data_IF_393689214392
#
_entry.id   IF_393689214392
#
_cell.length_a   1.000
_cell.length_b   1.000
_cell.length_c   1.000
_cell.angle_alpha   90.00
_cell.angle_beta   90.00
_cell.angle_gamma   90.00
#
_symmetry.space_group_name_H-M   'P 1'
#
loop_
_entity.id
_entity.type
_entity.pdbx_description
1 polymer ?
#
# COMPACT_ATOMS: atom_id res chain seq x y z
N UNK A 1 66.59 11.67 15.99
CA UNK A 1 67.06 11.75 14.44
C UNK A 1 66.03 10.58 13.97
N UNK A 2 65.18 11.04 13.12
CA UNK A 2 63.58 9.98 12.49
C UNK A 2 64.33 10.02 11.15
N UNK A 3 64.76 8.54 10.73
CA UNK A 3 64.34 8.73 9.29
C UNK A 3 62.96 9.00 8.64
N UNK A 4 63.18 9.42 7.68
CA UNK A 4 61.86 10.06 6.86
C UNK A 4 62.52 9.23 6.02
N UNK A 5 61.93 7.92 5.88
CA UNK A 5 62.47 6.93 5.07
C UNK A 5 61.03 7.81 3.86
N UNK A 6 61.18 7.76 1.96
CA UNK A 6 60.31 7.99 0.85
C UNK A 6 59.10 6.72 1.41
N UNK A 7 58.42 6.54 1.17
CA UNK A 7 57.69 5.57 1.25
C UNK A 7 57.25 4.90 -0.35
N UNK A 8 57.64 5.78 -0.80
CA UNK A 8 57.24 5.65 -2.38
C UNK A 8 58.42 5.44 -2.88
N UNK A 9 58.44 4.01 -4.18
CA UNK A 9 60.08 4.02 -5.00
C UNK A 9 59.90 5.04 -6.13
N UNK A 10 61.56 5.71 -6.45
CA UNK A 10 61.91 6.86 -7.34
C UNK A 10 61.24 6.86 -8.33
N UNK A 11 60.60 5.81 -8.94
CA UNK A 11 59.60 5.48 -10.39
C UNK A 11 58.37 6.07 -10.01
N UNK A 12 57.78 5.86 -8.90
CA UNK A 12 56.36 5.66 -8.55
C UNK A 12 55.48 6.64 -7.88
N UNK A 13 54.72 7.48 -9.22
CA UNK A 13 54.32 8.27 -9.48
C UNK A 13 52.78 8.33 -9.37
N UNK A 14 52.27 8.71 -8.51
CA UNK A 14 50.90 8.69 -7.60
C UNK A 14 49.82 9.06 -8.81
N UNK A 15 49.09 7.68 -9.20
CA UNK A 15 48.15 7.53 -10.60
C UNK A 15 47.14 8.93 -9.81
N UNK A 16 46.75 10.27 -10.32
CA UNK A 16 45.78 10.84 -9.85
C UNK A 16 44.37 9.94 -10.54
N UNK A 17 44.81 9.48 -11.95
CA UNK A 17 43.28 8.69 -12.29
C UNK A 17 42.71 7.78 -11.27
N UNK A 18 43.76 6.97 -10.89
CA UNK A 18 43.34 5.95 -9.63
C UNK A 18 42.88 6.42 -8.52
N UNK A 19 43.11 7.72 -7.97
CA UNK A 19 42.80 8.20 -6.92
C UNK A 19 41.38 8.78 -7.02
N UNK A 20 41.10 9.33 -8.40
CA UNK A 20 39.80 9.54 -8.60
C UNK A 20 38.80 8.34 -8.71
N UNK A 21 39.34 7.39 -9.25
CA UNK A 21 38.21 6.28 -10.05
C UNK A 21 38.13 5.36 -8.20
N UNK A 22 38.50 5.85 -7.15
CA UNK A 22 37.71 5.49 -5.98
C UNK A 22 36.42 6.13 -5.31
N UNK A 23 36.46 7.76 -5.70
CA UNK A 23 35.32 8.43 -6.14
C UNK A 23 34.37 8.43 -6.79
N UNK A 24 34.36 7.77 -8.24
CA UNK A 24 33.85 7.77 -9.73
C UNK A 24 33.33 6.54 -9.49
N UNK A 25 32.29 6.45 -9.55
CA UNK A 25 30.92 5.50 -10.26
C UNK A 25 31.15 3.99 -9.82
N UNK A 26 30.49 3.47 -9.05
CA UNK A 26 29.62 2.40 -9.26
C UNK A 26 29.55 0.88 -7.52
N UNK A 27 28.59 1.31 -7.10
CA UNK A 27 27.76 0.16 -6.12
C UNK A 27 28.87 -0.66 -5.79
N UNK A 28 28.94 -0.32 -4.15
CA UNK A 28 28.63 -1.42 -2.76
C UNK A 28 28.94 -0.28 -2.20
N UNK A 29 28.30 0.69 -1.22
CA UNK A 29 28.06 0.89 0.16
C UNK A 29 26.96 0.42 0.33
N UNK A 30 26.46 -0.82 0.62
CA UNK A 30 25.51 -1.25 1.56
C UNK A 30 25.94 -1.13 2.56
N UNK A 31 25.60 -0.84 3.30
CA UNK A 31 25.82 -0.96 5.44
C UNK A 31 26.44 0.27 5.85
N UNK A 32 25.22 0.71 6.33
CA UNK A 32 25.50 1.75 7.16
C UNK A 32 25.51 3.20 7.44
N UNK A 33 24.19 3.99 7.39
CA UNK A 33 24.10 5.32 7.74
C UNK A 33 22.52 5.56 7.85
N UNK A 34 21.01 4.64 7.91
CA UNK A 34 20.21 4.71 8.11
C UNK A 34 19.65 4.92 9.19
N UNK A 35 20.15 5.07 10.39
CA UNK A 35 19.76 4.88 11.58
C UNK A 35 19.35 6.45 12.13
N UNK A 36 19.50 7.40 11.96
CA UNK A 36 18.91 8.50 12.07
C UNK A 36 17.72 9.34 11.63
N UNK A 37 16.89 8.50 10.84
CA UNK A 37 15.56 9.06 9.87
C UNK A 37 14.36 8.83 9.97
N UNK A 38 14.39 7.10 10.38
CA UNK A 38 13.10 6.85 10.33
C UNK A 38 12.02 7.14 11.78
N UNK A 39 11.19 7.88 11.77
CA UNK A 39 10.02 7.77 12.61
C UNK A 39 9.48 7.04 11.88
N UNK A 40 9.46 5.39 12.06
CA UNK A 40 8.71 4.53 11.45
C UNK A 40 6.98 4.26 12.09
N UNK A 41 6.72 4.30 11.19
CA UNK A 41 5.27 3.89 10.84
C UNK A 41 4.82 3.66 12.51
N UNK A 42 5.50 3.24 13.30
CA UNK A 42 5.18 2.34 14.73
C UNK A 42 5.37 3.36 16.17
N UNK A 43 6.13 4.39 16.22
CA UNK A 43 6.28 5.62 16.34
C UNK A 43 5.38 6.54 16.47
N UNK A 44 4.82 6.63 15.09
CA UNK A 44 3.60 7.27 14.84
C UNK A 44 1.97 6.98 15.55
N UNK A 45 2.02 5.45 15.51
CA UNK A 45 1.27 4.79 16.24
C UNK A 45 1.29 4.76 17.34
N UNK A 46 2.57 4.45 18.05
CA UNK A 46 2.55 4.63 19.64
C UNK A 46 2.27 6.42 19.80
N UNK A 47 2.63 7.28 19.18
CA UNK A 47 1.89 8.71 19.78
C UNK A 47 0.78 8.77 19.49
N UNK A 48 -0.17 8.06 18.68
CA UNK A 48 -1.15 8.56 18.63
C UNK A 48 -2.62 7.46 20.07
N UNK A 49 -1.77 6.37 20.40
CA UNK A 49 -1.75 5.94 21.38
C UNK A 49 -1.85 6.39 22.86
N UNK A 50 -0.73 7.02 22.65
CA UNK A 50 -0.43 7.76 24.13
C UNK A 50 -1.24 8.99 24.13
N UNK A 51 -1.24 9.31 22.82
CA UNK A 51 -2.57 10.85 22.48
C UNK A 51 -3.77 10.01 23.41
N UNK A 52 -4.41 8.90 22.76
CA UNK A 52 -5.80 8.58 23.28
C UNK A 52 -6.06 8.34 24.44
N UNK A 53 -4.77 7.96 25.52
CA UNK A 53 -4.71 7.75 26.54
C UNK A 53 -4.69 9.01 27.76
N UNK A 54 -4.22 9.81 27.48
CA UNK A 54 -3.23 11.26 28.28
C UNK A 54 -4.77 12.37 27.96
N UNK A 55 -4.57 12.47 26.50
CA UNK A 55 -6.14 13.26 25.98
C UNK A 55 -6.89 13.01 25.19
N UNK A 56 -7.95 11.80 25.59
CA UNK A 56 -8.99 11.39 24.99
C UNK A 56 -9.69 12.77 24.22
N UNK A 57 -10.09 13.80 24.71
CA UNK A 57 -10.83 14.67 23.67
C UNK A 57 -10.00 15.30 22.69
N UNK A 58 -9.04 15.55 22.74
CA UNK A 58 -7.75 15.58 21.69
C UNK A 58 -7.85 14.90 20.58
N UNK A 59 -7.47 13.32 20.89
CA UNK A 59 -7.80 12.23 20.06
C UNK A 59 -8.94 12.07 18.96
N UNK A 60 -10.07 12.34 19.99
CA UNK A 60 -11.68 12.42 19.48
C UNK A 60 -12.13 13.44 18.24
N UNK A 61 -11.52 14.66 19.08
CA UNK A 61 -11.31 15.74 18.08
C UNK A 61 -10.74 15.60 16.59
N UNK A 62 -9.40 14.66 16.81
CA UNK A 62 -8.43 14.74 15.79
C UNK A 62 -8.85 13.75 14.74
N UNK A 63 -9.98 12.50 15.51
CA UNK A 63 -10.79 11.85 14.61
C UNK A 63 -11.71 11.94 14.18
N UNK A 64 -12.58 12.95 14.21
CA UNK A 64 -13.78 13.80 14.11
C UNK A 64 -13.38 14.52 12.74
N UNK A 65 -12.40 14.98 12.62
CA UNK A 65 -11.85 16.17 11.55
C UNK A 65 -12.49 16.02 10.44
N UNK A 66 -13.10 16.55 9.55
CA UNK A 66 -13.73 16.65 8.09
C UNK A 66 -12.77 16.53 7.38
N UNK A 67 -12.55 15.37 5.99
CA UNK A 67 -11.78 15.46 4.79
C UNK A 67 -11.52 17.02 4.53
N UNK A 68 -10.30 17.37 4.07
CA UNK A 68 -9.72 18.46 2.98
C UNK A 68 -9.11 19.67 4.39
N UNK A 69 -8.50 19.35 5.15
CA UNK A 69 -8.13 19.81 6.11
C UNK A 69 -6.44 20.86 5.52
N UNK A 70 -6.46 21.58 5.98
CA UNK A 70 -5.17 22.41 4.85
C UNK A 70 -4.62 23.05 6.03
N UNK A 71 -2.99 22.85 6.14
CA UNK A 71 -2.03 23.62 7.06
C UNK A 71 -1.16 24.27 6.35
N UNK A 72 -0.11 25.39 6.76
CA UNK A 72 1.20 25.39 6.29
C UNK A 72 2.18 24.89 7.41
N UNK A 73 3.49 24.72 7.29
CA UNK A 73 4.57 24.63 8.39
C UNK A 73 5.45 25.44 7.80
N UNK A 74 6.65 25.39 8.55
CA UNK A 74 8.16 25.58 8.14
C UNK A 74 8.78 24.25 7.98
N UNK A 75 9.23 23.95 7.44
CA UNK A 75 9.96 22.75 6.93
C UNK A 75 11.53 23.17 5.93
N UNK A 76 12.65 22.15 6.47
CA UNK A 76 13.68 22.27 5.56
C UNK A 76 13.28 21.94 4.10
N UNK A 77 13.03 20.92 4.01
CA UNK A 77 12.16 20.85 2.74
C UNK A 77 11.00 21.40 2.47
N UNK A 78 11.25 21.76 1.22
CA UNK A 78 9.67 22.75 0.77
C UNK A 78 9.20 21.89 -0.30
N UNK A 79 8.20 22.41 -0.31
CA UNK A 79 6.86 21.11 -0.84
C UNK A 79 5.71 21.56 -0.69
N UNK A 80 4.93 20.09 -0.51
CA UNK A 80 3.88 19.75 -0.13
C UNK A 80 3.18 18.84 -0.06
N UNK A 81 2.91 18.43 1.17
CA UNK A 81 2.36 16.91 1.28
C UNK A 81 0.87 16.99 0.97
N UNK A 82 0.26 16.06 0.39
CA UNK A 82 -1.05 15.64 0.03
C UNK A 82 -1.62 14.63 0.54
N UNK A 83 -2.38 13.96 1.15
CA UNK A 83 -3.23 12.53 1.37
C UNK A 83 -4.80 12.62 0.99
N UNK A 84 -4.69 11.67 0.01
CA UNK A 84 -5.73 11.11 -0.49
C UNK A 84 -6.29 9.76 -0.86
N UNK A 85 -7.74 10.00 -0.39
CA UNK A 85 -8.52 8.36 -0.39
C UNK A 85 -9.45 8.36 -1.58
N UNK A 86 -9.72 7.17 -2.29
CA UNK A 86 -10.94 6.54 -2.88
C UNK A 86 -11.24 5.21 -2.18
N UNK A 87 -12.17 5.21 -0.77
CA UNK A 87 -12.86 3.95 -0.75
C UNK A 87 -11.55 3.28 0.08
N UNK A 88 -11.11 2.50 -0.48
CA UNK A 88 -9.82 1.85 0.05
C UNK A 88 -8.19 1.92 -0.12
N UNK A 89 -8.30 2.24 -1.22
CA UNK A 89 -7.40 3.31 -1.94
C UNK A 89 -6.91 4.39 -1.32
N UNK A 90 -5.90 4.25 -1.01
CA UNK A 90 -5.40 5.65 0.34
C UNK A 90 -3.73 5.88 -0.34
N UNK A 91 -3.48 7.02 -0.70
CA UNK A 91 -1.98 7.24 -1.13
C UNK A 91 -1.43 8.62 -0.37
N UNK A 92 -0.04 8.76 0.20
CA UNK A 92 0.63 9.96 1.59
C UNK A 92 1.68 10.34 -0.16
N UNK A 93 1.36 11.66 -0.61
CA UNK A 93 2.26 12.02 -1.58
C UNK A 93 3.43 13.09 -0.97
N UNK A 94 4.53 13.44 -1.30
CA UNK A 94 5.26 14.59 -1.00
C UNK A 94 5.80 15.12 -2.48
N UNK A 95 5.19 16.06 -2.39
CA UNK A 95 4.97 16.65 -3.55
C UNK A 95 6.65 18.16 -3.47
N UNK A 96 7.22 18.42 -4.79
CA UNK A 96 8.45 19.30 -4.61
C UNK A 96 7.49 20.52 -4.80
N UNK A 97 8.53 21.62 -4.71
CA UNK A 97 7.99 23.15 -5.03
C UNK A 97 7.20 23.05 -6.74
N UNK A 98 7.62 22.66 -7.47
CA UNK A 98 7.20 22.38 -8.87
C UNK A 98 5.45 21.83 -9.16
N UNK A 99 5.07 20.81 -7.71
CA UNK A 99 4.24 19.77 -7.93
C UNK A 99 4.57 18.86 -8.37
N UNK A 100 5.31 17.80 -8.78
CA UNK A 100 5.75 16.86 -8.77
C UNK A 100 6.22 16.11 -7.56
N UNK A 101 6.25 14.78 -7.70
CA UNK A 101 6.04 13.98 -6.71
C UNK A 101 7.33 13.26 -6.51
N UNK A 102 7.99 13.81 -5.35
CA UNK A 102 9.08 13.33 -4.64
C UNK A 102 8.96 12.06 -4.17
N UNK A 103 8.27 11.59 -3.34
CA UNK A 103 8.20 10.11 -3.13
C UNK A 103 6.96 9.73 -2.09
N UNK A 104 6.19 8.64 -2.56
CA UNK A 104 5.20 8.08 -1.43
C UNK A 104 5.55 7.45 -0.39
N UNK A 105 6.96 7.26 -0.28
CA UNK A 105 7.21 6.38 1.06
C UNK A 105 6.28 7.40 2.43
N UNK A 106 5.98 6.29 3.23
CA UNK A 106 5.41 6.81 4.53
C UNK A 106 5.72 7.42 5.43
N UNK A 107 7.12 6.38 6.08
CA UNK A 107 8.16 7.08 6.58
C UNK A 107 8.74 7.88 6.35
N UNK A 108 9.49 8.57 5.08
CA UNK A 108 9.57 9.87 4.64
C UNK A 108 8.68 10.63 4.92
N UNK A 109 7.38 10.70 4.28
CA UNK A 109 6.81 11.81 4.84
C UNK A 109 6.19 12.38 5.79
N UNK A 110 6.26 11.15 6.83
CA UNK A 110 5.86 11.39 8.28
C UNK A 110 6.73 12.25 8.78
N UNK A 111 8.75 11.90 8.82
CA UNK A 111 9.74 12.74 9.24
C UNK A 111 9.42 13.85 8.88
N UNK A 112 9.00 14.43 7.22
CA UNK A 112 8.80 15.65 7.61
C UNK A 112 7.90 16.29 7.57
N UNK A 113 6.65 15.33 7.91
CA UNK A 113 5.50 16.15 8.57
C UNK A 113 5.62 16.51 10.12
N UNK A 114 7.08 15.96 10.74
CA UNK A 114 7.38 15.77 12.44
C UNK A 114 7.17 17.35 13.18
N UNK A 115 5.92 17.73 14.03
CA UNK A 115 5.66 18.97 14.74
C UNK A 115 6.29 18.41 16.14
N UNK A 116 6.00 19.73 16.58
CA UNK A 116 6.02 20.00 18.65
C UNK A 116 4.56 20.42 18.65
N UNK A 117 4.06 20.40 19.67
CA UNK A 117 2.70 20.92 20.22
C UNK A 117 2.83 22.24 20.20
N UNK A 118 4.15 23.29 20.58
CA UNK A 118 4.19 24.25 20.38
C UNK A 118 3.82 25.28 18.89
N UNK A 119 4.56 24.47 17.70
CA UNK A 119 4.62 24.74 16.47
C UNK A 119 3.21 25.74 15.91
N UNK A 120 3.34 26.75 15.84
CA UNK A 120 2.03 27.42 15.28
C UNK A 120 1.97 26.94 13.50
N UNK A 121 0.77 27.06 12.92
CA UNK A 121 0.32 26.68 12.07
C UNK A 121 0.09 28.21 10.88
N UNK A 122 0.94 27.81 9.85
CA UNK A 122 1.11 29.29 8.95
C UNK A 122 -0.52 28.74 8.07
N UNK A 123 -0.20 29.87 7.22
CA UNK A 123 -1.24 30.19 6.11
C UNK A 123 -0.99 29.68 4.84
N UNK A 124 -1.52 28.88 4.39
CA UNK A 124 -1.29 28.40 2.73
C UNK A 124 -1.46 29.19 1.84
N UNK A 125 -0.55 29.42 0.87
CA UNK A 125 -0.46 30.13 -0.24
C UNK A 125 -1.12 29.32 -1.42
N UNK A 126 -1.92 30.58 -2.37
CA UNK A 126 -3.02 30.04 -3.32
C UNK A 126 -2.38 28.93 -4.37
N UNK A 127 -0.78 29.08 -4.55
CA UNK A 127 -0.70 28.13 -5.56
C UNK A 127 -0.59 26.66 -4.75
N UNK A 128 -0.66 26.58 -3.88
CA UNK A 128 -1.38 25.31 -3.04
C UNK A 128 -2.44 24.58 -3.06
N UNK A 129 -3.66 25.00 -3.51
CA UNK A 129 -4.59 24.90 -3.99
C UNK A 129 -4.33 24.14 -5.18
N UNK A 130 -3.62 24.45 -6.51
CA UNK A 130 -3.85 24.39 -7.34
C UNK A 130 -2.86 23.13 -7.56
N UNK A 131 -1.73 22.63 -6.54
CA UNK A 131 -0.91 22.04 -6.87
C UNK A 131 -2.04 20.64 -6.43
N UNK A 132 -2.82 20.96 -5.07
CA UNK A 132 -3.08 19.81 -4.30
C UNK A 132 -4.49 19.15 -5.16
N UNK A 133 -5.12 20.14 -5.91
CA UNK A 133 -5.84 19.64 -7.22
C UNK A 133 -5.50 19.12 -8.39
N UNK A 134 -3.95 19.33 -8.79
CA UNK A 134 -3.75 18.61 -9.57
C UNK A 134 -2.93 17.26 -9.52
N UNK A 135 -2.59 16.75 -7.90
CA UNK A 135 -2.57 15.59 -7.11
C UNK A 135 -3.38 15.08 -6.91
N UNK A 136 -4.57 15.73 -7.05
CA UNK A 136 -6.03 15.34 -6.38
C UNK A 136 -6.63 14.51 -8.09
N UNK A 137 -6.40 15.29 -9.10
CA UNK A 137 -6.99 14.65 -9.88
C UNK A 137 -5.98 13.44 -11.43
N UNK A 138 -4.39 13.65 -10.75
CA UNK A 138 -3.89 12.31 -11.19
C UNK A 138 -4.48 11.26 -10.56
N UNK A 139 -4.37 11.28 -8.82
CA UNK A 139 -5.18 10.40 -8.16
C UNK A 139 -6.16 9.43 -8.77
N UNK A 140 -7.13 10.53 -9.03
CA UNK A 140 -8.49 10.01 -9.60
C UNK A 140 -8.42 9.32 -10.82
N UNK A 141 -7.32 9.44 -11.50
CA UNK A 141 -7.33 8.52 -12.82
C UNK A 141 -6.62 7.36 -12.53
N UNK A 142 -5.85 7.01 -11.30
CA UNK A 142 -5.20 5.80 -10.55
C UNK A 142 -5.90 4.95 -10.28
N UNK A 143 -6.58 5.85 -9.33
CA UNK A 143 -7.74 5.27 -8.59
C UNK A 143 -8.43 4.62 -9.76
N UNK A 144 -9.34 5.12 -10.66
CA UNK A 144 -10.04 4.86 -11.78
C UNK A 144 -9.44 3.50 -12.39
N UNK A 145 -8.52 3.48 -12.93
CA UNK A 145 -7.56 2.92 -13.67
C UNK A 145 -7.51 1.32 -12.82
N UNK A 146 -7.24 1.37 -11.72
CA UNK A 146 -7.26 0.58 -10.27
C UNK A 146 -8.45 -0.48 -10.57
N UNK A 147 -9.61 0.43 -10.09
CA UNK A 147 -10.88 -0.04 -10.11
C UNK A 147 -11.18 -0.91 -11.33
N UNK A 148 -10.76 -0.66 -12.58
CA UNK A 148 -11.04 -0.62 -13.76
C UNK A 148 -10.58 -2.13 -14.25
N UNK A 149 -8.86 -2.40 -13.45
CA UNK A 149 -8.43 -3.77 -12.99
C UNK A 149 -8.90 -4.45 -12.46
N UNK A 150 -9.49 -4.24 -11.09
CA UNK A 150 -10.06 -4.62 -10.01
C UNK A 150 -11.33 -5.55 -10.53
N UNK A 151 -12.31 -4.69 -11.36
CA UNK A 151 -13.49 -5.10 -11.85
C UNK A 151 -13.42 -6.22 -12.88
N UNK A 152 -12.29 -5.79 -14.00
CA UNK A 152 -11.90 -7.16 -14.68
C UNK A 152 -11.25 -7.94 -13.72
N UNK A 153 -10.68 -8.07 -13.06
CA UNK A 153 -10.25 -9.03 -12.01
C UNK A 153 -10.97 -9.68 -11.17
N UNK A 154 -12.45 -8.67 -11.01
CA UNK A 154 -13.61 -9.22 -10.90
C UNK A 154 -14.41 -10.46 -11.59
N UNK A 155 -14.15 -10.36 -12.94
CA UNK A 155 -14.86 -11.11 -13.73
C UNK A 155 -14.21 -12.65 -13.52
N UNK A 156 -15.14 -13.54 -13.15
CA UNK A 156 -14.98 -14.76 -12.95
C UNK A 156 -14.21 -15.57 -13.99
N UNK A 157 -12.57 -15.83 -13.44
CA UNK A 157 -11.16 -16.59 -14.43
C UNK A 157 -12.23 -17.43 -15.24
N UNK A 158 -11.77 -18.50 -16.29
CA UNK A 158 -12.14 -19.01 -16.86
C UNK A 158 -12.05 -20.54 -16.03
N UNK A 159 -11.06 -20.66 -15.00
CA UNK A 159 -11.43 -22.11 -14.00
C UNK A 159 -12.71 -21.55 -12.79
N UNK A 160 -12.83 -20.80 -12.47
CA UNK A 160 -13.79 -20.52 -11.74
C UNK A 160 -15.17 -20.34 -12.39
N UNK A 161 -15.38 -19.79 -13.15
CA UNK A 161 -16.33 -20.21 -14.59
C UNK A 161 -17.25 -21.77 -14.67
N UNK A 162 -15.61 -22.74 -15.20
CA UNK A 162 -15.81 -24.20 -15.16
C UNK A 162 -16.14 -24.68 -13.78
N UNK A 163 -15.68 -24.11 -12.86
CA UNK A 163 -15.78 -24.83 -11.64
C UNK A 163 -17.41 -24.88 -10.55
N UNK A 164 -17.69 -23.47 -10.78
CA UNK A 164 -19.02 -23.14 -10.16
C UNK A 164 -20.01 -23.78 -11.24
N UNK A 165 -19.52 -24.18 -12.47
CA UNK A 165 -21.15 -24.74 -13.40
C UNK A 165 -20.96 -26.12 -13.21
N UNK A 166 -19.73 -26.59 -12.38
CA UNK A 166 -19.64 -28.02 -11.93
C UNK A 166 -20.32 -28.69 -10.47
N UNK A 167 -19.90 -27.58 -9.93
CA UNK A 167 -20.94 -27.26 -8.62
C UNK A 167 -22.20 -27.31 -8.74
N UNK A 168 -22.90 -26.63 -9.60
CA UNK A 168 -24.15 -26.55 -9.69
C UNK A 168 -24.73 -27.60 -10.88
N UNK A 169 -24.04 -28.60 -11.14
CA UNK A 169 -23.93 -29.67 -12.20
C UNK A 169 -24.68 -30.76 -11.10
N UNK A 170 -23.14 -30.57 -9.83
CA UNK A 170 -23.47 -31.67 -8.24
C UNK A 170 -24.60 -31.34 -7.45
N UNK A 171 -24.79 -30.20 -7.62
CA UNK A 171 -26.45 -29.83 -6.68
C UNK A 171 -27.04 -30.32 -6.98
N UNK A 172 -27.26 -30.23 -8.47
CA UNK A 172 -28.55 -30.59 -8.85
C UNK A 172 -28.89 -32.35 -8.82
N UNK A 173 -27.46 -32.80 -9.04
CA UNK A 173 -27.53 -34.61 -9.25
C UNK A 173 -27.83 -34.87 -7.87
N UNK A 174 -27.28 -33.95 -6.59
CA UNK A 174 -27.33 -34.63 -5.42
C UNK A 174 -29.15 -34.73 -5.14
N UNK A 175 -29.33 -35.97 -4.04
CA UNK A 175 -31.01 -35.48 -3.06
C UNK A 175 -30.75 -35.08 -1.88
N UNK A 176 -29.55 -35.55 -0.92
CA UNK A 176 -28.43 -35.63 0.23
C UNK A 176 -28.59 -34.09 0.43
N UNK A 177 -29.28 -33.25 1.71
CA UNK A 177 -29.44 -31.96 2.21
C UNK A 177 -28.10 -31.49 2.82
N UNK A 178 -27.04 -32.32 3.37
CA UNK A 178 -26.24 -31.76 3.91
C UNK A 178 -25.31 -31.44 2.68
N UNK A 179 -25.13 -32.04 2.14
CA UNK A 179 -24.38 -32.34 0.96
C UNK A 179 -24.60 -31.07 -0.28
N UNK A 180 -26.23 -30.45 -0.31
CA UNK A 180 -26.59 -29.43 -1.00
C UNK A 180 -25.98 -27.86 -0.42
N UNK A 181 -26.05 -28.11 1.28
CA UNK A 181 -25.34 -27.03 1.94
C UNK A 181 -24.17 -27.10 2.18
N UNK A 182 -22.94 -28.13 1.64
CA UNK A 182 -21.83 -28.01 1.56
C UNK A 182 -21.22 -27.71 0.25
N UNK A 183 -22.18 -28.03 -0.74
CA UNK A 183 -21.61 -27.22 -2.59
C UNK A 183 -22.29 -25.39 -2.40
N UNK A 184 -23.37 -25.02 -1.63
CA UNK A 184 -23.71 -23.94 -1.45
C UNK A 184 -22.88 -22.82 -1.05
N UNK A 185 -22.02 -23.60 -0.03
CA UNK A 185 -21.07 -23.00 1.32
C UNK A 185 -19.83 -22.82 0.13
N UNK A 186 -19.54 -23.57 -0.99
CA UNK A 186 -18.24 -23.90 -1.44
C UNK A 186 -18.83 -22.99 -2.79
N UNK A 187 -20.08 -22.71 -3.55
CA UNK A 187 -20.30 -22.06 -4.47
C UNK A 187 -20.30 -20.30 -3.90
N UNK A 188 -20.26 -19.78 -2.32
CA UNK A 188 -20.30 -18.76 -2.50
C UNK A 188 -18.94 -18.25 -2.54
N UNK A 189 -18.02 -19.47 -1.23
CA UNK A 189 -16.58 -18.96 -1.70
C UNK A 189 -15.86 -18.47 -2.70
N UNK A 190 -16.10 -19.62 -3.85
CA UNK A 190 -15.17 -19.30 -4.89
C UNK A 190 -15.63 -18.46 -5.64
N UNK A 191 -16.84 -17.51 -5.58
CA UNK A 191 -17.69 -16.68 -6.59
C UNK A 191 -17.08 -15.49 -6.07
N UNK A 192 -16.33 -15.56 -5.14
CA UNK A 192 -15.66 -14.22 -4.37
C UNK A 192 -14.51 -13.57 -5.41
N UNK A 193 -13.60 -12.62 -4.82
CA UNK A 193 -12.38 -12.66 -5.23
C UNK A 193 -11.27 -13.46 -4.61
N UNK A 194 -10.61 -14.53 -5.38
CA UNK A 194 -9.56 -15.47 -5.05
C UNK A 194 -8.06 -14.88 -4.80
N UNK A 195 -7.18 -15.44 -4.61
CA UNK A 195 -5.70 -14.93 -3.99
C UNK A 195 -5.47 -15.75 -5.29
N UNK A 196 -4.10 -15.38 -6.00
CA UNK A 196 -3.35 -16.24 -7.21
C UNK A 196 -2.83 -17.22 -6.73
N UNK A 197 -2.89 -17.65 -5.63
CA UNK A 197 -2.48 -19.26 -5.33
C UNK A 197 -3.95 -19.67 -5.36
N UNK A 198 -4.88 -19.71 -4.88
CA UNK A 198 -6.29 -20.08 -5.14
C UNK A 198 -6.29 -20.20 -6.62
N UNK A 199 -6.46 -19.34 -7.15
CA UNK A 199 -6.84 -19.01 -9.00
C UNK A 199 -5.65 -20.45 -9.69
N UNK A 200 -4.44 -20.79 -9.32
CA UNK A 200 -3.72 -21.60 -9.87
C UNK A 200 -4.29 -23.22 -9.70
N UNK A 201 -4.59 -23.04 -8.35
CA UNK A 201 -5.09 -24.34 -8.01
C UNK A 201 -6.47 -25.09 -8.72
N UNK A 202 -7.33 -24.03 -8.93
CA UNK A 202 -8.22 -23.71 -9.74
C UNK A 202 -8.31 -24.48 -11.30
N UNK A 203 -7.49 -24.07 -11.47
CA UNK A 203 -6.50 -24.23 -13.21
C UNK A 203 -6.03 -25.85 -13.27
N UNK A 204 -5.08 -26.20 -12.24
CA UNK A 204 -4.92 -27.42 -11.82
C UNK A 204 -6.16 -28.24 -11.80
N UNK A 205 -7.18 -27.96 -11.15
CA UNK A 205 -7.86 -28.99 -10.99
C UNK A 205 -8.88 -28.95 -12.32
N UNK A 206 -8.99 -27.37 -13.19
CA UNK A 206 -9.62 -27.51 -14.46
C UNK A 206 -8.64 -28.64 -15.37
N UNK A 207 -7.30 -28.76 -15.38
CA UNK A 207 -6.53 -29.00 -15.75
C UNK A 207 -6.70 -30.93 -15.75
N UNK A 208 -6.85 -31.29 -14.52
CA UNK A 208 -6.79 -32.58 -14.50
C UNK A 208 -8.51 -32.90 -14.48
N UNK A 209 -9.56 -32.13 -15.21
CA UNK A 209 -11.00 -32.48 -15.52
C UNK A 209 -12.29 -33.18 -14.23
N UNK A 210 -11.26 -32.49 -12.72
CA UNK A 210 -12.31 -33.25 -11.94
C UNK A 210 -13.65 -32.68 -11.61
N UNK A 211 -14.73 -33.72 -11.80
CA UNK A 211 -16.17 -33.23 -11.54
C UNK A 211 -16.66 -33.70 -10.76
N UNK A 212 -18.51 -33.51 -10.22
CA UNK A 212 -18.90 -34.35 -9.49
C UNK A 212 -18.29 -34.03 -7.70
N UNK A 213 -18.81 -35.36 -7.20
CA UNK A 213 -18.16 -35.33 -5.91
C UNK A 213 -16.48 -35.73 -5.67
N UNK A 214 -15.39 -36.26 -6.54
CA UNK A 214 -14.22 -35.61 -6.15
C UNK A 214 -14.05 -33.96 -6.77
N UNK A 215 -14.48 -33.29 -7.38
CA UNK A 215 -14.29 -31.88 -7.40
C UNK A 215 -14.84 -31.20 -6.21
N UNK A 216 -15.94 -31.72 -5.47
CA UNK A 216 -16.55 -31.19 -3.99
C UNK A 216 -15.29 -31.32 -3.07
N UNK A 217 -15.40 -32.31 -2.96
CA UNK A 217 -14.32 -32.77 -1.83
C UNK A 217 -12.78 -32.30 -2.05
N UNK A 218 -12.40 -31.56 -3.35
CA UNK A 218 -11.24 -31.08 -3.47
C UNK A 218 -11.11 -29.80 -3.48
N UNK A 219 -12.19 -29.26 -3.93
CA UNK A 219 -12.50 -27.43 -3.69
C UNK A 219 -12.69 -27.45 -1.70
N UNK A 220 -13.26 -28.73 -0.69
CA UNK A 220 -13.37 -28.47 0.46
C UNK A 220 -12.28 -28.75 0.90
N UNK A 221 -10.95 -28.96 0.71
CA UNK A 221 -10.09 -29.06 1.11
C UNK A 221 -9.07 -27.74 1.00
N UNK A 222 -9.70 -27.04 -0.36
CA UNK A 222 -9.02 -26.17 -1.23
C UNK A 222 -9.71 -24.79 -0.16
N UNK A 223 -10.76 -24.73 0.47
CA UNK A 223 -11.45 -23.74 1.41
C UNK A 223 -10.83 -23.77 2.60
N UNK A 224 -10.51 -24.93 3.16
CA UNK A 224 -10.14 -25.09 4.26
C UNK A 224 -8.74 -24.57 4.67
N UNK A 225 -7.81 -24.96 3.67
CA UNK A 225 -6.13 -25.23 3.36
C UNK A 225 -5.99 -23.48 3.45
N UNK A 226 -6.80 -22.58 2.74
CA UNK A 226 -6.61 -21.54 2.21
C UNK A 226 -7.58 -20.30 3.45
N UNK A 227 -8.12 -20.90 4.48
CA UNK A 227 -9.01 -20.01 4.97
C UNK A 227 -10.12 -19.13 4.76
N UNK A 228 -10.54 -19.97 3.54
CA UNK A 228 -11.80 -19.46 3.10
C UNK A 228 -13.46 -19.38 3.83
N UNK A 229 -12.92 -19.42 5.19
CA UNK A 229 -14.31 -19.43 5.67
C UNK A 229 -14.16 -18.41 6.90
N UNK A 230 -12.91 -18.09 7.37
CA UNK A 230 -12.15 -17.17 7.95
C UNK A 230 -12.90 -15.56 7.38
N UNK A 231 -12.95 -15.57 5.97
CA UNK A 231 -12.82 -14.20 5.36
C UNK A 231 -14.17 -13.79 4.67
N UNK A 232 -14.94 -14.55 5.48
CA UNK A 232 -16.44 -14.25 5.25
C UNK A 232 -16.65 -13.21 6.24
N UNK A 233 -16.26 -12.42 7.34
CA UNK A 233 -16.27 -11.35 8.13
C UNK A 233 -16.76 -10.48 6.85
N UNK A 234 -18.36 -9.30 6.87
CA UNK A 234 -17.87 -8.36 6.21
C UNK A 234 -17.32 -7.15 6.32
N UNK A 235 -15.84 -6.93 6.15
CA UNK A 235 -15.68 -5.41 6.14
C UNK A 235 -16.76 -4.56 5.09
N UNK A 236 -17.79 -3.86 5.92
CA UNK A 236 -18.55 -3.26 5.38
C UNK A 236 -18.31 -2.84 3.45
N UNK A 237 -18.83 -3.80 2.60
CA UNK A 237 -18.33 -3.39 1.45
C UNK A 237 -19.77 -2.04 0.70
N UNK A 238 -18.95 -0.81 1.13
CA UNK A 238 -19.43 0.22 0.25
C UNK A 238 -19.21 -0.56 -0.61
N UNK A 239 -19.50 -0.74 -1.71
CA UNK A 239 -20.18 -1.19 -3.01
C UNK A 239 -19.96 -0.25 -3.88
N UNK A 240 -20.22 1.46 -3.60
CA UNK A 240 -20.12 2.36 -4.21
C UNK A 240 -18.57 2.70 -4.68
N UNK A 241 -18.22 3.10 -5.77
CA UNK A 241 -17.33 4.01 -6.34
C UNK A 241 -17.19 5.41 -5.46
N UNK A 242 -16.04 5.07 -4.08
CA UNK A 242 -15.81 5.92 -3.37
C UNK A 242 -14.74 7.50 -3.95
N UNK A 243 -15.66 8.71 -4.37
CA UNK A 243 -14.71 9.28 -4.89
C UNK A 243 -13.61 9.96 -4.61
N UNK A 244 -13.12 9.96 -5.26
CA UNK A 244 -11.56 10.91 -4.50
C UNK A 244 -12.00 12.00 -3.97
N UNK A 245 -11.53 11.64 -2.78
CA UNK A 245 -11.27 13.04 -1.85
C UNK A 245 -9.87 13.47 -1.31
N UNK A 246 -9.87 14.83 -0.77
CA UNK A 246 -8.39 15.02 -0.47
C UNK A 246 -9.00 14.69 1.44
N UNK A 247 -8.06 14.11 2.49
CA UNK A 247 -8.29 13.89 3.52
C UNK A 247 -7.40 15.16 4.12
N UNK A 248 -6.39 15.10 3.43
CA UNK A 248 -5.65 16.38 4.23
C UNK A 248 -4.43 16.94 3.54
N UNK A 249 -4.56 17.89 3.29
CA UNK A 249 -2.84 18.81 2.82
C UNK A 249 -2.15 19.82 3.55
N UNK A 250 -0.82 19.35 3.20
CA UNK A 250 -0.03 20.32 4.46
C UNK A 250 1.15 21.75 3.10
N UNK A 251 1.30 22.50 3.71
CA UNK A 251 2.27 23.20 2.63
C UNK A 251 3.56 23.46 3.38
N UNK A 252 4.70 23.28 2.87
CA UNK A 252 5.97 23.04 3.57
C UNK A 252 6.70 24.14 3.24
N UNK A 253 6.78 25.31 3.92
CA UNK A 253 7.31 27.06 3.67
C UNK A 253 8.33 26.89 3.96
#
# INVERSE_FOLDING_TARGET
IGEDAAVLEPGEALNETAMYSIYAIGDSAVLDDDEDASIGLNEAEELLRQLRTDDPAEYERIANLRNGIRAGRHSATKGRVVYCQAGQYQQLLLLDAHGAIVTRDIATVLGVLRATPDEIGLPVDPAHNHAVAAAKSAFAREAWQRQVEQEQTESLSAAQRVVLRELRTAFAQTTDVDMRAQISVLEAAFRGPLSRAVQSELQALRRANLADMPLVEELSHLYTRYGLDQQRQPAARDDAPAAPVIVCSAALV
#
